data_IF_913775795791
#
_entry.id   IF_913775795791
#
_cell.length_a   1.000
_cell.length_b   1.000
_cell.length_c   1.000
_cell.angle_alpha   90.00
_cell.angle_beta   90.00
_cell.angle_gamma   90.00
#
_symmetry.space_group_name_H-M   'P 1'
#
loop_
_entity.id
_entity.type
_entity.pdbx_description
1 polymer ?
#
# COMPACT_ATOMS: atom_id res chain seq x y z
N UNK A 1 -11.26 11.54 -46.36
CA UNK A 1 -11.40 10.40 -46.48
C UNK A 1 -10.31 9.42 -45.62
N UNK A 2 -8.90 9.97 -46.23
CA UNK A 2 -7.50 9.37 -45.55
C UNK A 2 -7.60 8.85 -44.00
N UNK A 3 -8.26 9.74 -43.08
CA UNK A 3 -8.59 10.01 -41.76
C UNK A 3 -9.03 8.58 -41.18
N UNK A 4 -10.85 8.89 -41.71
CA UNK A 4 -11.56 8.01 -41.07
C UNK A 4 -10.92 6.20 -41.75
N UNK A 5 -10.25 6.30 -42.78
CA UNK A 5 -10.09 4.80 -43.58
C UNK A 5 -9.03 4.21 -42.11
N UNK A 6 -7.58 5.33 -41.65
CA UNK A 6 -7.23 4.81 -40.50
C UNK A 6 -7.14 5.08 -38.94
N UNK A 7 -8.60 5.48 -38.46
CA UNK A 7 -9.04 5.10 -37.54
C UNK A 7 -9.91 3.97 -37.62
N UNK A 8 -10.49 4.14 -38.60
CA UNK A 8 -11.04 2.24 -38.89
C UNK A 8 -10.29 1.42 -38.60
N UNK A 9 -9.57 1.26 -39.34
CA UNK A 9 -7.81 0.02 -39.62
C UNK A 9 -7.63 -0.13 -38.22
N UNK A 10 -7.58 1.36 -37.19
CA UNK A 10 -6.77 1.47 -36.36
C UNK A 10 -7.72 0.77 -34.80
N UNK A 11 -8.93 0.54 -35.36
CA UNK A 11 -10.38 0.04 -34.08
C UNK A 11 -10.05 -1.46 -34.24
N UNK A 12 -10.48 -2.02 -35.76
CA UNK A 12 -10.52 -3.52 -36.01
C UNK A 12 -9.28 -3.81 -35.75
N UNK A 13 -8.02 -3.50 -35.81
CA UNK A 13 -6.96 -4.16 -35.44
C UNK A 13 -6.76 -4.23 -33.88
N UNK A 14 -7.82 -3.25 -33.12
CA UNK A 14 -7.63 -3.90 -31.43
C UNK A 14 -6.51 -2.53 -31.22
N UNK A 15 -6.72 -1.53 -31.56
CA UNK A 15 -5.44 -0.25 -31.19
C UNK A 15 -4.09 -0.67 -31.20
N UNK A 16 -3.95 -1.64 -32.18
CA UNK A 16 -2.62 -2.22 -32.66
C UNK A 16 -1.68 -0.92 -33.01
N UNK A 17 -0.68 -1.41 -32.95
CA UNK A 17 1.09 -0.02 -33.26
C UNK A 17 0.80 0.46 -34.86
N UNK A 18 1.68 1.54 -34.87
CA UNK A 18 1.42 1.79 -36.41
C UNK A 18 1.84 1.03 -37.30
N UNK A 19 2.82 0.33 -37.25
CA UNK A 19 3.77 -0.36 -37.98
C UNK A 19 2.41 -1.57 -38.82
N UNK A 20 1.64 -2.04 -37.68
CA UNK A 20 0.85 -3.45 -38.44
C UNK A 20 -0.74 -2.10 -38.55
N UNK A 21 -1.19 -1.05 -38.18
CA UNK A 21 -2.05 -0.46 -39.09
C UNK A 21 -1.96 0.06 -40.56
N UNK A 22 -0.33 0.11 -40.75
CA UNK A 22 0.32 0.26 -42.04
C UNK A 22 0.47 -0.94 -42.93
N UNK A 23 0.97 -2.06 -42.62
CA UNK A 23 0.52 -3.39 -43.12
C UNK A 23 -0.47 -3.41 -43.50
N UNK A 24 -1.71 -3.23 -42.46
CA UNK A 24 -3.49 -3.60 -43.04
C UNK A 24 -3.78 -2.47 -43.90
N UNK A 25 -3.75 -1.03 -44.07
CA UNK A 25 -3.97 -0.32 -45.10
C UNK A 25 -3.33 -0.22 -46.57
N UNK A 26 -2.01 -1.28 -46.39
CA UNK A 26 -1.42 -1.46 -47.70
C UNK A 26 -1.64 -2.54 -48.56
N UNK A 27 -2.45 -3.38 -47.52
CA UNK A 27 -3.47 -4.71 -47.92
C UNK A 27 -4.50 -4.13 -49.23
N UNK A 28 -5.19 -3.01 -48.80
CA UNK A 28 -6.24 -2.61 -49.55
C UNK A 28 -6.20 -1.01 -50.45
N UNK A 29 -5.22 0.01 -49.50
CA UNK A 29 -4.98 1.14 -49.88
C UNK A 29 -3.83 1.72 -50.48
N UNK A 30 -3.34 2.37 -51.01
CA UNK A 30 -2.34 3.10 -50.98
C UNK A 30 -2.23 4.50 -51.07
N UNK A 31 -1.90 4.89 -49.67
CA UNK A 31 -2.24 6.63 -49.15
C UNK A 31 -0.66 6.88 -49.09
N UNK A 32 -0.22 8.23 -49.61
CA UNK A 32 1.01 8.64 -49.50
C UNK A 32 0.86 9.53 -48.48
N UNK A 33 2.61 8.94 -47.97
CA UNK A 33 3.41 9.58 -46.67
C UNK A 33 2.03 8.36 -45.52
N UNK A 34 1.05 7.63 -45.76
CA UNK A 34 0.80 7.01 -44.88
C UNK A 34 1.06 6.87 -43.58
N UNK A 35 2.78 6.56 -43.48
CA UNK A 35 3.09 6.75 -41.89
C UNK A 35 3.60 7.82 -41.46
N UNK A 36 2.96 8.84 -41.42
CA UNK A 36 3.04 10.57 -41.52
C UNK A 36 1.72 10.68 -41.07
N UNK A 37 0.67 9.95 -42.19
CA UNK A 37 -0.44 10.15 -41.38
C UNK A 37 -1.30 9.62 -40.35
N UNK A 38 -0.86 7.89 -40.31
CA UNK A 38 -0.93 7.14 -39.15
C UNK A 38 -0.35 7.71 -38.00
N UNK A 39 0.90 8.26 -38.27
CA UNK A 39 1.02 8.62 -36.58
C UNK A 39 0.69 9.71 -36.21
N UNK A 40 0.04 10.60 -37.05
CA UNK A 40 -1.22 11.93 -36.52
C UNK A 40 -2.33 11.23 -36.28
N UNK A 41 -3.10 10.48 -37.04
CA UNK A 41 -4.40 9.57 -36.43
C UNK A 41 -4.17 9.63 -35.11
N UNK A 42 -3.02 8.06 -34.98
CA UNK A 42 -2.65 7.56 -33.66
C UNK A 42 -2.64 8.45 -32.00
N UNK A 43 -1.83 9.61 -33.00
CA UNK A 43 -1.76 10.63 -31.07
C UNK A 43 -2.73 11.24 -30.96
N UNK A 44 -4.37 11.27 -31.68
CA UNK A 44 -5.64 12.24 -31.27
C UNK A 44 -6.12 10.71 -30.03
N UNK A 45 -5.55 9.51 -30.08
CA UNK A 45 -6.15 8.96 -29.32
C UNK A 45 -5.51 8.88 -27.83
N UNK A 46 -6.29 9.13 -27.01
CA UNK A 46 -5.78 9.41 -25.50
C UNK A 46 -5.03 8.18 -24.91
N UNK A 47 -5.91 6.95 -25.07
CA UNK A 47 -6.00 5.30 -24.51
C UNK A 47 -4.42 5.01 -24.94
N UNK A 48 -4.44 5.04 -26.43
CA UNK A 48 -3.34 4.79 -27.11
C UNK A 48 -1.80 5.63 -26.50
N UNK A 49 -2.03 6.72 -26.39
CA UNK A 49 -1.04 7.35 -25.81
C UNK A 49 -0.94 7.13 -24.55
N UNK A 50 -1.88 7.06 -23.35
CA UNK A 50 -1.67 6.74 -22.47
C UNK A 50 -0.55 5.21 -22.32
N UNK A 51 -1.06 4.12 -23.50
CA UNK A 51 0.08 3.01 -23.11
C UNK A 51 1.17 3.08 -23.43
N UNK A 52 1.48 3.86 -24.49
CA UNK A 52 2.99 4.16 -25.40
C UNK A 52 3.93 4.90 -24.26
N UNK A 53 3.10 5.88 -23.22
CA UNK A 53 3.82 6.56 -22.48
C UNK A 53 5.18 6.26 -21.97
N UNK A 54 6.63 6.32 -21.44
CA UNK A 54 7.29 6.06 -21.46
C UNK A 54 6.77 5.73 -19.76
N UNK A 55 7.30 4.57 -19.07
CA UNK A 55 7.63 4.76 -17.67
C UNK A 55 8.12 5.78 -16.80
N UNK A 56 7.73 6.64 -16.24
CA UNK A 56 8.29 8.03 -15.57
C UNK A 56 9.42 6.62 -14.19
N UNK A 57 10.79 6.83 -14.81
CA UNK A 57 11.47 7.16 -13.28
C UNK A 57 10.71 7.34 -12.24
N UNK A 58 10.48 6.68 -11.19
CA UNK A 58 10.19 7.30 -9.60
C UNK A 58 11.42 7.32 -9.21
N UNK A 59 11.50 8.41 -8.79
CA UNK A 59 13.20 8.68 -7.40
C UNK A 59 12.35 8.14 -6.28
N UNK A 60 12.81 7.41 -5.77
CA UNK A 60 12.38 6.61 -4.09
C UNK A 60 13.48 7.80 -3.46
N UNK A 61 13.04 7.86 -2.15
CA UNK A 61 13.84 8.19 -1.05
C UNK A 61 14.58 6.98 -0.92
N UNK A 62 15.76 7.53 0.29
CA UNK A 62 16.76 6.74 0.40
C UNK A 62 15.77 5.87 1.36
N UNK A 63 15.58 5.07 1.41
CA UNK A 63 15.41 4.08 2.92
C UNK A 63 15.42 4.61 4.09
N UNK A 64 14.57 3.85 5.39
CA UNK A 64 15.58 4.59 6.36
C UNK A 64 16.27 3.34 7.17
N UNK A 65 17.01 3.69 7.80
CA UNK A 65 18.06 2.96 8.71
C UNK A 65 17.57 1.72 8.95
N UNK A 66 16.47 2.05 9.85
CA UNK A 66 15.74 0.84 10.49
C UNK A 66 15.38 -0.18 9.33
N UNK A 67 15.13 0.13 8.00
CA UNK A 67 15.13 -0.93 7.09
C UNK A 67 16.03 -1.68 6.39
N UNK A 68 17.13 -1.02 6.92
CA UNK A 68 18.77 -1.36 6.58
C UNK A 68 19.47 -2.01 7.32
N UNK A 69 18.75 -2.57 8.51
CA UNK A 69 19.92 -3.67 9.41
C UNK A 69 19.84 -5.09 9.29
N UNK A 70 20.08 -5.69 8.08
CA UNK A 70 20.15 -7.12 8.14
C UNK A 70 20.96 -7.88 9.36
N UNK A 71 21.60 -7.75 10.54
CA UNK A 71 22.44 -8.12 11.17
C UNK A 71 21.77 -7.69 12.85
N UNK A 72 20.73 -7.49 12.65
CA UNK A 72 19.22 -7.21 13.91
C UNK A 72 18.55 -8.67 13.87
N UNK A 73 18.11 -9.65 15.11
CA UNK A 73 17.33 -10.12 15.28
C UNK A 73 16.28 -9.55 14.34
N UNK A 74 15.20 -10.65 13.91
CA UNK A 74 13.84 -10.34 13.46
C UNK A 74 12.90 -9.55 14.46
N UNK A 75 12.18 -8.67 14.15
CA UNK A 75 11.44 -7.34 14.83
C UNK A 75 12.28 -6.95 15.96
N UNK A 76 13.23 -6.37 15.82
CA UNK A 76 14.08 -5.62 15.95
C UNK A 76 13.13 -4.03 16.32
N UNK A 77 13.18 -3.40 14.76
CA UNK A 77 12.35 -2.71 14.71
C UNK A 77 11.00 -2.96 14.22
N UNK A 78 9.76 -2.58 14.62
CA UNK A 78 8.78 -2.76 14.48
C UNK A 78 7.57 -1.89 14.16
N UNK A 79 6.82 -2.14 13.29
CA UNK A 79 5.59 -1.43 12.57
C UNK A 79 4.45 -2.00 13.02
N UNK A 80 3.89 -1.24 13.89
CA UNK A 80 2.16 -1.65 14.29
C UNK A 80 1.23 -0.70 13.85
N UNK A 81 0.05 -1.87 13.35
CA UNK A 81 -1.26 -1.18 12.93
C UNK A 81 -1.65 -1.96 13.45
N UNK A 82 -3.66 -1.63 13.51
CA UNK A 82 -4.89 -2.17 13.57
C UNK A 82 -5.37 -2.71 11.99
N UNK A 83 -6.10 -3.74 12.38
CA UNK A 83 -6.97 -3.82 11.29
C UNK A 83 -8.50 -4.73 12.10
N UNK A 84 -9.28 -4.40 10.68
CA UNK A 84 -10.70 -4.97 10.75
C UNK A 84 -11.25 -4.46 11.91
N UNK A 85 -12.90 -5.19 11.96
CA UNK A 85 -13.68 -5.50 13.36
C UNK A 85 -14.23 -7.03 13.00
N UNK A 86 -13.79 -7.70 13.67
CA UNK A 86 -14.23 -9.49 13.89
C UNK A 86 -15.17 -9.41 14.77
N UNK A 87 -16.46 -9.85 14.20
CA UNK A 87 -17.69 -10.27 14.93
C UNK A 87 -17.38 -11.76 15.43
N UNK A 88 -17.15 -11.88 16.95
CA UNK A 88 -16.78 -13.57 17.57
C UNK A 88 -18.23 -13.41 18.17
N UNK A 89 -18.06 -14.79 18.29
CA UNK A 89 -19.51 -15.48 18.78
C UNK A 89 -18.49 -15.95 20.13
N UNK A 90 -19.50 -15.35 21.53
CA UNK A 90 -18.53 -15.40 23.15
C UNK A 90 -20.37 -15.47 24.11
N UNK A 91 -20.00 -17.02 24.00
CA UNK A 91 -21.71 -17.96 24.46
C UNK A 91 -22.49 -17.21 23.68
N UNK A 92 -23.79 -16.58 23.97
CA UNK A 92 -24.61 -16.62 23.39
C UNK A 92 -24.40 -14.70 23.00
N UNK A 93 -23.54 -13.92 22.93
CA UNK A 93 -23.63 -12.78 22.65
C UNK A 93 -22.33 -12.51 21.43
N UNK A 94 -22.40 -11.39 20.82
CA UNK A 94 -21.47 -11.26 19.36
C UNK A 94 -20.69 -10.23 20.14
N UNK A 95 -19.59 -9.89 20.15
CA UNK A 95 -18.61 -9.40 20.77
C UNK A 95 -17.38 -8.59 19.64
N UNK A 96 -17.05 -7.50 19.60
CA UNK A 96 -16.15 -6.33 18.69
C UNK A 96 -15.02 -7.27 18.80
N UNK A 97 -13.78 -7.72 17.71
CA UNK A 97 -12.42 -8.10 18.15
C UNK A 97 -11.41 -7.58 17.26
N UNK A 98 -10.53 -7.19 17.31
CA UNK A 98 -9.64 -6.55 16.56
C UNK A 98 -8.21 -7.41 16.55
N UNK A 99 -7.75 -7.08 14.72
CA UNK A 99 -6.14 -8.05 14.77
C UNK A 99 -5.36 -6.37 15.35
N UNK A 100 -4.29 -6.76 15.67
CA UNK A 100 -2.95 -6.31 15.72
C UNK A 100 -1.83 -6.83 15.48
N UNK A 101 -1.07 -6.19 13.83
CA UNK A 101 -0.41 -6.61 12.76
C UNK A 101 0.72 -5.64 13.62
N UNK A 102 1.98 -6.80 13.91
CA UNK A 102 3.32 -5.79 13.83
C UNK A 102 4.42 -6.68 12.71
N UNK A 103 4.96 -5.44 12.23
CA UNK A 103 5.48 -6.19 10.74
C UNK A 103 7.24 -5.75 11.30
N UNK A 104 7.65 -6.65 10.76
CA UNK A 104 9.45 -6.24 10.93
C UNK A 104 9.84 -5.35 10.21
N UNK A 105 10.46 -4.41 10.46
CA UNK A 105 10.52 -3.51 9.63
C UNK A 105 11.76 -3.73 8.29
N UNK A 106 12.84 -4.77 8.87
CA UNK A 106 13.81 -4.96 8.27
C UNK A 106 13.64 -5.84 7.71
N UNK A 107 12.79 -6.79 7.76
CA UNK A 107 12.72 -8.42 7.03
C UNK A 107 10.90 -9.01 6.57
N UNK A 108 10.60 -7.52 6.90
CA UNK A 108 8.81 -7.98 6.16
C UNK A 108 7.89 -8.98 7.13
N UNK A 109 9.02 -9.61 7.46
CA UNK A 109 7.67 -10.98 8.70
C UNK A 109 6.91 -10.13 9.38
N UNK A 110 5.83 -10.93 9.82
CA UNK A 110 4.45 -10.14 9.49
C UNK A 110 4.30 -11.49 11.19
N UNK A 111 3.68 -11.14 12.09
CA UNK A 111 2.71 -11.55 13.61
C UNK A 111 2.09 -10.83 13.50
N UNK A 112 0.82 -11.93 13.77
CA UNK A 112 -0.80 -10.59 14.51
C UNK A 112 -0.90 -11.32 15.80
N UNK A 113 -1.44 -10.67 16.41
CA UNK A 113 -2.30 -10.60 17.44
C UNK A 113 -3.55 -10.37 18.01
N UNK A 114 -4.24 -10.79 18.86
CA UNK A 114 -5.83 -10.25 18.88
C UNK A 114 -6.33 -9.47 20.03
N UNK A 115 -7.11 -8.01 19.60
CA UNK A 115 -6.83 -7.22 20.79
C UNK A 115 -8.32 -7.53 21.07
N UNK A 116 -8.66 -7.40 22.26
CA UNK A 116 -10.36 -7.06 22.94
C UNK A 116 -11.10 -6.22 22.79
N UNK A 117 -10.19 -4.97 22.53
CA UNK A 117 -10.69 -3.64 22.39
C UNK A 117 -9.65 -3.02 21.74
N UNK A 118 -9.80 -1.32 21.44
CA UNK A 118 -9.30 -0.85 20.90
C UNK A 118 -8.44 0.16 22.00
N UNK A 119 -8.25 -0.11 23.53
CA UNK A 119 -7.99 0.61 24.28
C UNK A 119 -6.81 0.36 24.28
N UNK A 120 -6.18 1.34 25.59
CA UNK A 120 -4.51 1.29 25.63
C UNK A 120 -3.99 0.28 26.42
N UNK A 121 -4.82 -0.42 27.12
CA UNK A 121 -4.48 -1.53 28.14
C UNK A 121 -4.72 -2.70 27.41
N UNK A 122 -5.45 -3.23 26.32
CA UNK A 122 -5.35 -4.13 25.46
C UNK A 122 -4.60 -4.15 24.21
N UNK A 123 -3.91 -2.83 24.28
CA UNK A 123 -2.91 -2.74 23.06
C UNK A 123 -1.34 -3.44 24.20
N UNK A 124 -1.35 -2.76 25.08
CA UNK A 124 -0.58 -3.12 25.74
C UNK A 124 -0.41 -4.65 26.29
N UNK A 125 -1.25 -5.33 26.93
CA UNK A 125 -1.48 -6.99 26.69
C UNK A 125 -1.10 -7.62 24.93
N UNK A 126 -1.60 -6.68 24.26
CA UNK A 126 -1.48 -7.61 22.81
C UNK A 126 0.58 -7.15 22.47
N UNK A 127 0.78 -6.23 22.83
CA UNK A 127 2.45 -5.87 22.55
C UNK A 127 3.19 -6.84 23.22
N UNK A 128 2.58 -6.96 25.08
CA UNK A 128 2.90 -8.52 26.22
C UNK A 128 3.11 -9.73 25.25
N UNK A 129 2.31 -10.08 24.80
CA UNK A 129 2.19 -11.05 24.17
C UNK A 129 3.65 -11.49 22.74
N UNK A 130 3.41 -10.39 21.89
CA UNK A 130 4.08 -10.56 21.10
C UNK A 130 5.58 -10.46 21.02
N UNK A 131 5.86 -9.59 22.33
CA UNK A 131 7.14 -9.46 22.68
C UNK A 131 7.51 -11.19 23.40
N UNK A 132 6.98 -11.71 24.25
CA UNK A 132 6.64 -13.02 24.92
C UNK A 132 7.28 -14.04 23.59
N UNK A 133 6.76 -13.81 22.33
CA UNK A 133 6.56 -15.18 21.02
C UNK A 133 7.78 -14.67 20.62
N UNK A 134 8.11 -13.04 19.81
CA UNK A 134 9.04 -12.69 19.09
C UNK A 134 10.46 -12.47 19.72
N UNK A 135 10.62 -11.90 20.93
CA UNK A 135 11.73 -11.74 21.92
C UNK A 135 11.78 -9.96 21.47
N UNK A 136 12.77 -9.25 22.41
CA UNK A 136 13.43 -7.90 22.74
C UNK A 136 12.47 -6.72 21.42
N UNK A 137 11.86 -5.94 21.46
CA UNK A 137 11.49 -4.87 20.36
C UNK A 137 12.69 -3.95 21.18
N UNK A 138 13.15 -3.06 20.32
CA UNK A 138 14.04 -2.09 20.33
C UNK A 138 13.11 -0.64 20.40
N UNK A 139 12.60 -0.71 18.92
CA UNK A 139 11.68 0.29 18.45
C UNK A 139 10.47 0.17 17.89
N UNK A 140 9.54 1.00 18.41
CA UNK A 140 8.22 0.59 17.49
C UNK A 140 7.84 2.26 16.24
N UNK A 141 7.35 1.92 15.84
CA UNK A 141 6.38 2.55 14.76
C UNK A 141 5.19 2.49 14.47
N UNK A 142 4.13 3.50 15.17
CA UNK A 142 3.25 3.50 14.01
C UNK A 142 2.63 4.64 13.47
N UNK A 143 1.62 4.37 12.49
CA UNK A 143 0.90 5.34 11.68
C UNK A 143 0.08 5.89 12.26
N UNK A 144 0.15 7.15 12.24
CA UNK A 144 -0.90 8.51 12.59
C UNK A 144 -1.76 8.24 11.68
N UNK A 145 -2.46 7.34 10.83
CA UNK A 145 -3.08 6.89 9.68
C UNK A 145 -4.48 8.00 9.45
N UNK A 146 -3.99 9.39 9.26
CA UNK A 146 -5.80 10.52 8.98
C UNK A 146 -6.43 10.31 7.73
N UNK A 147 -6.28 9.41 6.92
CA UNK A 147 -6.24 8.95 5.25
C UNK A 147 -7.41 7.98 5.16
N UNK A 148 -8.02 7.16 6.11
CA UNK A 148 -8.79 5.62 6.21
C UNK A 148 -10.76 6.36 5.96
N UNK A 149 -10.88 5.30 5.33
CA UNK A 149 -12.36 5.10 5.16
C UNK A 149 -13.32 4.85 6.73
N UNK A 150 -14.58 5.35 5.97
CA UNK A 150 -15.98 4.80 7.04
C UNK A 150 -15.51 3.96 8.42
N UNK A 151 -15.17 2.90 7.87
CA UNK A 151 -14.53 1.60 8.96
C UNK A 151 -13.47 1.84 10.24
N UNK A 152 -12.91 2.62 9.48
CA UNK A 152 -11.13 3.29 10.05
C UNK A 152 -11.25 4.26 11.04
N UNK A 153 -12.53 5.11 10.71
CA UNK A 153 -12.89 6.16 11.34
C UNK A 153 -12.76 5.71 13.24
N UNK A 154 -13.37 4.95 13.38
CA UNK A 154 -13.36 4.29 15.01
C UNK A 154 -12.02 3.94 15.39
N UNK A 155 -11.65 3.19 14.42
CA UNK A 155 -9.67 2.92 14.97
C UNK A 155 -8.85 3.93 15.09
N UNK A 156 -8.78 4.93 13.75
CA UNK A 156 -7.91 6.59 14.50
C UNK A 156 -8.31 6.94 15.52
N UNK A 157 -9.68 7.62 16.12
CA UNK A 157 -10.19 8.06 17.25
C UNK A 157 -9.68 7.60 18.26
N UNK A 158 -9.77 6.29 18.66
CA UNK A 158 -9.45 5.07 19.09
C UNK A 158 -7.92 5.68 20.01
N UNK A 159 -6.98 5.33 18.66
CA UNK A 159 -5.20 5.32 18.98
C UNK A 159 -5.28 6.48 19.22
N UNK A 160 -6.10 7.69 19.14
CA UNK A 160 -5.39 9.36 18.92
C UNK A 160 -6.21 9.30 20.39
N UNK A 161 -7.36 8.63 20.95
CA UNK A 161 -7.49 8.73 22.47
C UNK A 161 -6.57 8.21 23.40
N UNK A 162 -5.40 7.26 22.76
CA UNK A 162 -4.46 6.48 23.90
C UNK A 162 -4.03 7.26 24.87
N UNK A 163 -4.40 6.55 26.08
CA UNK A 163 -2.98 7.48 27.22
C UNK A 163 -1.56 6.89 26.72
N UNK A 164 -1.07 8.24 26.17
CA UNK A 164 0.17 8.28 25.51
C UNK A 164 1.68 8.35 26.93
N UNK A 165 0.80 8.80 28.06
CA UNK A 165 1.90 8.84 28.96
C UNK A 165 2.13 7.46 29.67
N UNK A 166 0.72 6.58 29.90
CA UNK A 166 0.92 5.43 30.66
C UNK A 166 1.56 4.11 29.31
N UNK A 167 1.72 4.55 27.92
CA UNK A 167 2.26 3.87 27.50
C UNK A 167 3.58 3.85 27.29
N UNK A 168 4.57 5.11 27.02
CA UNK A 168 5.90 5.92 27.34
C UNK A 168 6.31 4.96 28.72
N UNK A 169 5.44 4.98 29.35
CA UNK A 169 5.82 4.72 30.94
C UNK A 169 6.58 2.77 31.05
N UNK A 170 5.20 2.49 30.23
CA UNK A 170 5.49 0.71 30.17
C UNK A 170 6.36 0.49 29.36
N UNK A 171 6.89 1.01 28.15
CA UNK A 171 7.72 1.53 27.22
C UNK A 171 9.10 1.26 27.91
N UNK A 172 9.54 2.96 28.26
CA UNK A 172 10.75 3.24 29.22
C UNK A 172 10.97 1.90 30.27
N UNK A 173 10.06 1.33 30.66
CA UNK A 173 10.65 0.03 31.75
C UNK A 173 11.35 -1.25 30.82
N UNK A 174 11.46 -1.16 29.61
CA UNK A 174 11.69 -2.17 28.57
C UNK A 174 12.88 -1.46 27.47
N UNK A 175 13.43 -0.28 27.30
CA UNK A 175 13.63 0.21 26.72
C UNK A 175 13.43 0.23 25.57
N UNK A 176 12.30 0.65 25.17
CA UNK A 176 11.48 0.78 24.00
C UNK A 176 11.06 2.21 23.63
N UNK A 177 11.97 2.32 22.52
CA UNK A 177 11.52 3.50 21.68
C UNK A 177 10.69 3.37 21.09
N UNK A 178 9.14 4.72 21.44
CA UNK A 178 8.17 4.80 19.77
C UNK A 178 8.52 5.72 18.93
N UNK A 179 8.30 5.91 17.97
CA UNK A 179 8.65 6.59 16.73
C UNK A 179 7.00 6.70 16.31
N UNK A 180 6.21 7.86 16.15
CA UNK A 180 5.10 8.01 15.29
C UNK A 180 5.32 8.72 14.35
N UNK A 181 4.95 8.28 13.19
CA UNK A 181 5.45 8.66 12.02
C UNK A 181 4.05 9.87 11.99
N UNK A 182 4.99 10.88 11.72
CA UNK A 182 4.13 12.22 11.81
C UNK A 182 3.46 12.31 10.00
N UNK A 183 2.42 13.01 9.84
CA UNK A 183 2.10 13.15 8.67
C UNK A 183 3.01 14.07 7.88
#
# INVERSE_FOLDING_TARGET
MSTLIIEHCHLVSGHSGREYVLSLLREKFWIVKASSAIRRGLSKWVSCRRRQRPVCEQKMADLPVDHLTPDQPPFTSVGVDYFGTFQVKLGRSLVKRYGVIFTCLAIRAVHIEVSHSLDTDSFLLALRRFIVRRGQVKEIHSDNGTNFSRGEKELCESIIAWNQEKIHENLLQRNITWSFNLP
#
